data_IF_340819608105
#
_entry.id   IF_340819608105
#
_cell.length_a   1.000
_cell.length_b   1.000
_cell.length_c   1.000
_cell.angle_alpha   90.00
_cell.angle_beta   90.00
_cell.angle_gamma   90.00
#
_symmetry.space_group_name_H-M   'P 1'
#
loop_
_entity.id
_entity.type
_entity.pdbx_description
1 polymer ?
#
# COMPACT_ATOMS: atom_id res chain seq x y z
N UNK A 1 -15.17 -12.87 1.86
CA UNK A 1 -14.14 -13.63 2.26
C UNK A 1 -12.52 -12.47 1.62
N UNK A 2 -11.82 -12.68 2.78
CA UNK A 2 -10.82 -12.58 2.87
C UNK A 2 -9.69 -12.77 1.53
N UNK A 3 -9.98 -14.51 1.10
CA UNK A 3 -9.13 -14.54 -0.19
C UNK A 3 -10.10 -15.00 -1.25
N UNK A 4 -11.21 -13.89 -1.45
CA UNK A 4 -11.96 -13.55 -2.82
C UNK A 4 -12.09 -12.81 -3.85
N UNK A 5 -12.22 -12.75 -4.77
CA UNK A 5 -11.43 -11.59 -5.74
C UNK A 5 -11.65 -10.39 -5.51
N UNK A 6 -13.12 -9.94 -4.60
CA UNK A 6 -13.65 -8.64 -4.39
C UNK A 6 -12.93 -8.45 -2.81
N UNK A 7 -11.53 -8.68 -2.43
CA UNK A 7 -11.14 -8.13 -1.88
C UNK A 7 -10.02 -7.66 -2.06
N UNK A 8 -9.79 -6.21 -2.07
CA UNK A 8 -8.73 -5.45 -2.41
C UNK A 8 -7.78 -5.45 -1.79
N UNK A 9 -6.66 -5.73 -2.95
CA UNK A 9 -5.07 -5.19 -1.97
C UNK A 9 -4.93 -4.01 -2.61
N UNK A 10 -4.82 -3.07 -1.66
CA UNK A 10 -4.24 -1.74 -1.74
C UNK A 10 -2.71 -1.61 -1.33
N UNK A 11 -2.24 -0.63 -2.35
CA UNK A 11 -0.39 -0.17 -2.20
C UNK A 11 -0.52 1.47 -1.73
N UNK A 12 -0.57 1.66 -0.75
CA UNK A 12 -1.00 3.77 -0.70
C UNK A 12 0.42 4.36 -0.11
N UNK A 13 0.45 5.53 -0.68
CA UNK A 13 1.96 6.22 -0.39
C UNK A 13 1.62 7.45 0.36
N UNK A 14 2.38 7.89 1.29
CA UNK A 14 1.90 9.09 2.51
C UNK A 14 2.26 10.39 1.19
N UNK A 15 1.60 11.86 1.67
CA UNK A 15 1.66 12.96 0.49
C UNK A 15 3.28 13.37 0.75
N UNK A 16 4.42 12.76 1.88
CA UNK A 16 5.65 13.29 2.11
C UNK A 16 6.53 11.98 1.54
N UNK A 17 6.11 10.66 1.01
CA UNK A 17 6.68 9.95 0.35
C UNK A 17 7.46 10.40 -0.88
N UNK A 18 8.54 10.19 -0.96
CA UNK A 18 9.72 10.88 -1.96
C UNK A 18 9.90 12.63 -1.92
N UNK A 19 9.86 13.02 -0.59
CA UNK A 19 10.44 14.17 -0.67
C UNK A 19 11.99 14.47 0.33
N UNK A 20 11.52 15.35 0.77
CA UNK A 20 13.41 15.41 1.41
C UNK A 20 12.68 15.34 2.82
N UNK A 21 12.00 15.48 3.50
CA UNK A 21 11.46 14.21 5.16
C UNK A 21 12.25 13.56 5.00
N UNK A 22 12.68 13.52 6.92
CA UNK A 22 13.32 12.52 6.99
C UNK A 22 12.46 11.51 7.32
N UNK A 23 13.25 10.19 6.54
CA UNK A 23 12.50 8.62 6.61
C UNK A 23 11.74 8.61 5.27
N UNK A 24 10.83 9.35 4.57
CA UNK A 24 9.82 9.82 3.85
C UNK A 24 9.77 8.79 2.59
N UNK A 25 10.01 7.05 3.07
CA UNK A 25 10.49 6.30 2.07
C UNK A 25 9.29 5.43 2.04
N UNK A 26 8.03 5.42 3.04
CA UNK A 26 7.32 4.38 3.45
C UNK A 26 5.96 4.38 2.50
N UNK A 27 5.07 3.33 2.47
CA UNK A 27 4.37 3.43 2.04
C UNK A 27 3.29 1.90 2.44
N UNK A 28 2.16 1.93 2.76
CA UNK A 28 1.43 0.55 3.39
C UNK A 28 0.75 0.13 2.45
N UNK A 29 0.32 -1.70 2.43
CA UNK A 29 0.12 -2.50 2.35
C UNK A 29 -1.50 -2.58 3.07
N UNK A 30 -2.81 -2.20 2.29
CA UNK A 30 -3.91 -2.60 2.99
C UNK A 30 -5.14 -2.92 2.61
N UNK A 31 -5.70 -4.20 3.17
CA UNK A 31 -6.65 -4.84 3.08
C UNK A 31 -7.67 -5.95 4.06
N UNK A 32 -8.24 -6.65 4.02
CA UNK A 32 -8.71 -7.66 4.48
C UNK A 32 -8.20 -8.85 4.91
N UNK A 33 -7.47 -9.02 6.16
CA UNK A 33 -6.65 -10.12 7.01
C UNK A 33 -7.48 -11.43 6.54
N UNK A 34 -6.82 -12.06 5.79
CA UNK A 34 -7.06 -13.75 6.02
C UNK A 34 -6.84 -14.95 7.07
N UNK A 35 -5.56 -14.17 7.78
CA UNK A 35 -5.57 -14.50 9.13
C UNK A 35 -6.44 -14.07 10.46
N UNK A 36 -6.40 -13.19 10.38
CA UNK A 36 -7.59 -11.99 11.39
C UNK A 36 -8.70 -11.87 11.00
N UNK A 37 -9.45 -12.45 10.05
CA UNK A 37 -10.56 -11.18 9.20
C UNK A 37 -11.31 -10.65 9.45
N UNK A 38 -10.17 -8.94 10.21
CA UNK A 38 -10.26 -7.85 9.92
C UNK A 38 -9.38 -7.23 9.22
N UNK A 39 -9.87 -5.65 9.37
CA UNK A 39 -8.72 -4.72 8.95
C UNK A 39 -7.07 -4.93 9.10
N UNK A 40 -6.51 -5.09 8.06
CA UNK A 40 -5.06 -5.39 8.34
C UNK A 40 -4.22 -4.50 7.21
N UNK A 41 -3.98 -3.52 7.83
CA UNK A 41 -2.55 -2.49 7.07
C UNK A 41 -0.94 -3.17 7.59
N UNK A 42 -0.03 -2.92 6.56
CA UNK A 42 1.21 -3.54 6.73
C UNK A 42 2.37 -2.44 6.16
N UNK A 43 3.40 -1.60 6.87
CA UNK A 43 3.56 -0.73 6.89
C UNK A 43 5.37 -1.05 5.92
N UNK A 44 5.79 -0.59 4.64
CA UNK A 44 6.87 -0.95 4.70
C UNK A 44 8.11 0.55 4.23
N UNK A 45 9.11 0.26 3.98
CA UNK A 45 9.78 1.25 3.65
C UNK A 45 10.47 1.00 2.51
N UNK A 46 11.97 1.39 1.58
CA UNK A 46 12.78 1.31 1.03
C UNK A 46 12.51 2.44 -0.22
N UNK A 47 12.47 1.70 -1.57
CA UNK A 47 12.09 2.38 -2.39
C UNK A 47 10.77 2.18 -3.60
N UNK A 48 10.54 1.36 -3.45
CA UNK A 48 9.15 0.86 -3.84
C UNK A 48 8.38 2.05 -3.48
N UNK A 49 7.79 2.23 -2.73
CA UNK A 49 6.99 3.46 -2.72
C UNK A 49 7.22 4.68 -3.38
N UNK A 50 8.38 5.20 -3.21
CA UNK A 50 8.77 6.41 -3.60
C UNK A 50 8.46 6.19 -5.32
N UNK A 51 8.77 5.43 -5.79
CA UNK A 51 9.09 4.98 -7.37
C UNK A 51 7.72 4.71 -7.61
N UNK A 52 6.43 4.29 -7.06
CA UNK A 52 4.65 4.56 -7.39
C UNK A 52 4.99 5.97 -7.02
N UNK A 53 5.27 6.81 -6.33
CA UNK A 53 4.79 8.21 -6.41
C UNK A 53 5.39 8.65 -7.72
N UNK A 54 7.05 8.94 -7.58
CA UNK A 54 7.75 9.37 -8.91
C UNK A 54 6.68 8.85 -10.12
N UNK A 55 6.03 7.89 -10.48
CA UNK A 55 5.38 7.65 -11.28
C UNK A 55 3.98 8.26 -11.82
N UNK A 56 3.93 9.01 -10.66
CA UNK A 56 2.54 10.07 -10.66
C UNK A 56 0.98 9.22 -9.79
N UNK A 57 1.52 8.29 -8.85
CA UNK A 57 0.15 7.65 -8.43
C UNK A 57 0.49 7.64 -6.68
N UNK A 58 -0.54 8.05 -6.62
CA UNK A 58 -0.32 8.10 -4.40
C UNK A 58 -0.70 6.59 -3.76
N UNK A 59 -1.51 5.65 -5.30
CA UNK A 59 -1.82 4.54 -4.74
C UNK A 59 -2.25 3.84 -5.97
N UNK A 60 -1.86 2.20 -5.78
CA UNK A 60 -2.24 0.99 -6.62
C UNK A 60 -2.99 0.33 -5.77
N UNK A 61 -4.15 -0.29 -6.80
CA UNK A 61 -5.49 -0.87 -6.08
C UNK A 61 -5.73 -2.27 -6.93
N UNK A 62 -5.72 -3.10 -6.29
CA UNK A 62 -5.52 -4.80 -7.38
C UNK A 62 -6.58 -5.43 -7.21
N UNK A 63 -7.26 -5.69 -7.72
CA UNK A 63 -8.86 -6.42 -7.25
C UNK A 63 -9.06 -6.98 -8.28
N UNK A 64 -9.90 -8.02 -8.07
CA UNK A 64 -10.22 -9.65 -9.37
C UNK A 64 -8.83 -10.68 -8.46
N UNK A 65 -8.39 -11.64 -9.38
CA UNK A 65 -7.27 -12.71 -9.09
C UNK A 65 -6.62 -12.87 -10.17
#
# INVERSE_FOLDING_TARGET
DPLSPENPLILATGPLTGTLAPSSCRFSIVTKSPHTGLFLDANCGGFFGVEVKKAGFDAVIITGR
#
